data_IF_003469790779
#
_entry.id   IF_003469790779
#
_cell.length_a   1.000
_cell.length_b   1.000
_cell.length_c   1.000
_cell.angle_alpha   90.00
_cell.angle_beta   90.00
_cell.angle_gamma   90.00
#
_symmetry.space_group_name_H-M   'P 1'
#
loop_
_entity.id
_entity.type
_entity.pdbx_description
1 polymer ?
#
# COMPACT_ATOMS: atom_id res chain seq x y z
N UNK A 1 20.27 7.34 -10.26
CA UNK A 1 18.87 6.76 -10.29
C UNK A 1 17.57 7.73 -10.07
N UNK A 2 17.25 8.12 -11.43
CA UNK A 2 16.14 9.58 -10.82
C UNK A 2 15.07 9.29 -10.07
N UNK A 3 14.75 9.70 -8.98
CA UNK A 3 13.81 9.80 -7.79
C UNK A 3 12.50 10.16 -8.93
N UNK A 4 12.24 10.86 -10.10
CA UNK A 4 11.28 10.73 -10.63
C UNK A 4 10.15 9.33 -11.27
N UNK A 5 11.06 8.56 -11.41
CA UNK A 5 10.21 7.06 -11.61
C UNK A 5 9.49 6.29 -10.11
N UNK A 6 9.31 7.45 -9.26
CA UNK A 6 8.04 6.98 -8.01
C UNK A 6 6.96 7.11 -8.26
N UNK A 7 6.99 6.28 -9.73
CA UNK A 7 5.57 6.18 -10.44
C UNK A 7 4.34 6.81 -10.07
N UNK A 8 3.13 7.55 -10.90
CA UNK A 8 1.99 7.67 -11.13
C UNK A 8 1.06 6.47 -10.47
N UNK A 9 1.62 5.50 -9.85
CA UNK A 9 0.65 4.33 -9.53
C UNK A 9 0.40 4.07 -8.44
N UNK A 10 0.89 4.90 -7.72
CA UNK A 10 1.08 4.89 -6.15
C UNK A 10 0.63 5.92 -5.58
N UNK A 11 -0.79 5.33 -4.94
CA UNK A 11 -1.43 6.59 -3.80
C UNK A 11 -1.26 6.43 -3.00
N UNK A 12 -0.83 7.52 -1.87
CA UNK A 12 -0.36 7.32 -0.31
C UNK A 12 -1.70 8.45 0.65
N UNK A 13 -2.44 7.78 1.40
CA UNK A 13 -3.07 8.55 2.11
C UNK A 13 -2.74 8.31 3.81
N UNK A 14 -1.94 9.46 4.32
CA UNK A 14 -2.22 9.55 5.93
C UNK A 14 -3.09 10.22 6.84
N UNK A 15 -3.28 8.75 7.79
CA UNK A 15 -4.51 8.37 8.43
C UNK A 15 -4.28 9.13 9.69
N UNK A 16 -4.84 10.52 9.88
CA UNK A 16 -5.14 10.89 11.41
C UNK A 16 -5.98 10.31 12.31
N UNK A 17 -6.37 9.27 11.55
CA UNK A 17 -7.67 8.05 12.13
C UNK A 17 -8.94 7.54 11.47
N UNK A 18 -8.81 6.46 11.23
CA UNK A 18 -9.86 5.45 9.96
C UNK A 18 -11.24 4.55 11.03
N UNK A 19 -12.06 4.67 10.57
CA UNK A 19 -13.09 4.11 10.82
C UNK A 19 -12.51 2.03 10.71
N UNK A 20 -12.99 2.01 11.50
CA UNK A 20 -12.37 -0.16 10.94
C UNK A 20 -12.94 -0.66 9.31
N UNK A 21 -14.31 -0.17 9.45
CA UNK A 21 -15.04 -0.70 8.04
C UNK A 21 -14.53 0.26 7.06
N UNK A 22 -14.11 1.46 7.36
CA UNK A 22 -13.66 2.11 6.26
C UNK A 22 -12.14 1.81 5.83
N UNK A 23 -11.48 1.44 6.61
CA UNK A 23 -10.53 0.96 6.50
C UNK A 23 -10.39 -1.11 6.18
N UNK A 24 -11.48 -1.35 5.97
CA UNK A 24 -12.21 -2.74 5.57
C UNK A 24 -12.04 -2.67 3.78
N UNK A 25 -12.89 -1.53 3.78
CA UNK A 25 -13.37 -1.01 2.20
C UNK A 25 -11.88 -0.53 1.60
N UNK A 26 -10.89 -0.18 2.18
CA UNK A 26 -9.55 0.35 1.48
C UNK A 26 -8.79 -1.10 0.73
N UNK A 27 -8.68 -2.16 2.23
CA UNK A 27 -8.04 -3.43 2.00
C UNK A 27 -8.86 -3.80 0.53
N UNK A 28 -10.11 -4.35 0.85
CA UNK A 28 -10.85 -4.72 -0.27
C UNK A 28 -10.91 -4.33 -1.34
N UNK A 29 -10.29 -2.99 -1.88
CA UNK A 29 -9.73 -2.28 -3.34
C UNK A 29 -8.34 -2.54 -3.36
N UNK A 30 -7.46 -3.04 -2.80
CA UNK A 30 -5.96 -3.45 -2.89
C UNK A 30 -5.31 -2.50 -2.52
N UNK A 31 -5.52 -2.19 -1.16
CA UNK A 31 -4.62 -1.13 -0.77
C UNK A 31 -4.39 -1.58 0.38
N UNK A 32 -2.86 -0.97 1.17
CA UNK A 32 -1.94 -1.76 2.03
C UNK A 32 -1.99 -0.79 3.01
N UNK A 33 -1.89 -1.38 4.70
CA UNK A 33 -2.05 -0.46 5.78
C UNK A 33 -0.46 -0.53 6.34
N UNK A 34 0.11 0.46 6.35
CA UNK A 34 1.51 0.40 6.89
C UNK A 34 1.34 1.68 8.08
N UNK A 35 1.22 1.10 9.46
CA UNK A 35 1.29 2.30 10.56
C UNK A 35 0.05 3.14 10.51
N UNK A 36 0.16 4.17 10.01
CA UNK A 36 -0.40 5.69 9.87
C UNK A 36 -0.84 6.04 8.37
N UNK A 37 -0.72 4.95 7.66
CA UNK A 37 -0.28 5.18 6.10
C UNK A 37 -1.27 4.16 5.86
N UNK A 38 -1.85 4.26 4.78
CA UNK A 38 -2.35 2.98 3.68
C UNK A 38 -1.82 3.76 2.40
N UNK A 39 -1.53 2.81 1.26
CA UNK A 39 -1.03 2.82 0.03
C UNK A 39 -1.30 1.74 -0.75
N UNK A 40 -1.24 2.31 -1.90
CA UNK A 40 -1.42 0.95 -3.18
C UNK A 40 0.04 1.34 -3.88
N UNK A 41 0.99 -0.36 -4.43
CA UNK A 41 1.67 -0.25 -4.78
C UNK A 41 1.15 -1.71 -5.97
N UNK A 42 1.88 -1.32 -7.04
CA UNK A 42 1.45 -2.64 -7.83
C UNK A 42 3.47 -3.61 -8.00
N UNK A 43 4.44 -2.81 -7.60
CA UNK A 43 5.69 -2.39 -7.58
C UNK A 43 6.59 -2.33 -6.29
N UNK A 44 7.43 -3.05 -5.92
CA UNK A 44 8.20 -2.65 -4.82
C UNK A 44 9.95 -2.80 -5.11
N UNK A 45 10.60 -1.54 -5.27
CA UNK A 45 11.78 -1.46 -5.30
C UNK A 45 12.79 -1.82 -4.11
N UNK A 46 13.33 -2.81 -4.54
CA UNK A 46 14.53 -2.96 -2.94
C UNK A 46 15.70 -3.48 -4.00
N UNK A 47 16.87 -3.38 -3.18
CA UNK A 47 18.32 -3.39 -3.74
C UNK A 47 18.45 -3.32 -5.24
N UNK A 48 17.84 -2.24 -5.83
CA UNK A 48 17.96 -2.11 -7.13
C UNK A 48 17.42 -3.10 -8.28
N UNK A 49 16.64 -3.85 -7.54
CA UNK A 49 15.56 -4.45 -8.53
C UNK A 49 14.13 -4.04 -7.92
N UNK A 50 13.54 -4.51 -8.90
CA UNK A 50 11.61 -4.54 -9.00
C UNK A 50 11.03 -5.49 -9.26
N UNK A 51 10.34 -5.59 -7.52
CA UNK A 51 9.14 -6.50 -7.59
C UNK A 51 7.76 -6.32 -7.31
N UNK A 52 7.25 -7.44 -8.24
CA UNK A 52 5.27 -6.93 -7.99
C UNK A 52 5.31 -7.57 -6.62
N UNK A 53 4.37 -6.40 -5.88
CA UNK A 53 3.72 -6.32 -4.37
C UNK A 53 2.77 -7.36 -4.47
N UNK A 54 2.61 -8.42 -4.24
CA UNK A 54 1.45 -9.25 -3.97
C UNK A 54 1.36 -9.37 -2.03
N UNK A 55 0.24 -8.89 -1.85
CA UNK A 55 -0.59 -9.15 -0.40
C UNK A 55 -1.58 -9.67 -0.14
N UNK A 56 -1.37 -10.55 1.17
CA UNK A 56 -2.33 -11.56 1.52
C UNK A 56 -2.98 -10.84 2.65
N UNK A 57 -4.31 -11.03 2.42
CA UNK A 57 -4.93 -10.59 3.70
C UNK A 57 -5.13 -11.58 4.82
N UNK A 58 -4.38 -11.74 5.26
CA UNK A 58 -4.48 -12.93 6.83
C UNK A 58 -5.66 -12.48 7.69
N UNK A 59 -6.84 -13.78 7.84
CA UNK A 59 -7.55 -13.82 8.50
C UNK A 59 -7.17 -14.56 9.71
N UNK A 60 -7.37 -13.60 11.00
CA UNK A 60 -7.13 -14.18 12.01
C UNK A 60 -8.39 -14.45 13.09
N UNK A 61 -8.34 -15.42 13.37
CA UNK A 61 -9.72 -16.01 14.57
C UNK A 61 -9.38 -15.12 15.50
#
# INVERSE_FOLDING_TARGET
MNRDIESQFTGRIFLKGIAPEALDQYLAMGWYRMGLTIFTTHFLFFDSDIYSAIWLRVHLP
#
